data_IF_662913478936
#
_entry.id   IF_662913478936
#
_cell.length_a   1.000
_cell.length_b   1.000
_cell.length_c   1.000
_cell.angle_alpha   90.00
_cell.angle_beta   90.00
_cell.angle_gamma   90.00
#
_symmetry.space_group_name_H-M   'P 1'
#
loop_
_entity.id
_entity.type
_entity.pdbx_description
1 polymer ?
#
# COMPACT_ATOMS: atom_id res chain seq x y z
N UNK A 1 33.02 39.69 3.02
CA UNK A 1 31.44 38.61 2.85
C UNK A 1 31.98 37.70 2.24
N UNK A 2 31.64 36.38 1.88
CA UNK A 2 32.24 34.89 0.90
C UNK A 2 30.83 35.04 1.06
N UNK A 3 30.18 35.76 -0.33
CA UNK A 3 28.77 35.03 -0.95
C UNK A 3 28.69 33.71 -0.70
N UNK A 4 27.82 33.02 -0.35
CA UNK A 4 28.16 31.35 -0.10
C UNK A 4 27.42 31.14 -1.43
N UNK A 5 28.07 30.17 -2.36
CA UNK A 5 27.69 30.10 -4.08
C UNK A 5 25.96 29.79 -3.57
N UNK A 6 25.17 30.01 -4.52
CA UNK A 6 23.83 29.51 -4.77
C UNK A 6 23.54 28.80 -5.72
N UNK A 7 22.64 27.71 -5.92
CA UNK A 7 21.81 27.15 -7.04
C UNK A 7 20.15 27.06 -6.97
N UNK A 8 19.97 27.47 -8.37
CA UNK A 8 18.71 27.24 -8.24
C UNK A 8 17.86 25.48 -8.58
N UNK A 9 17.42 25.38 -7.49
CA UNK A 9 16.98 23.66 -8.05
C UNK A 9 15.89 23.48 -8.49
N UNK A 10 16.30 22.53 -9.58
CA UNK A 10 14.99 22.03 -10.62
C UNK A 10 13.45 21.89 -10.45
N UNK A 11 13.79 21.43 -8.98
CA UNK A 11 12.26 20.77 -8.74
C UNK A 11 11.27 21.71 -8.20
N UNK A 12 12.08 22.76 -7.21
CA UNK A 12 11.02 23.47 -6.41
C UNK A 12 11.18 24.99 -6.94
N UNK A 13 12.26 24.76 -7.94
CA UNK A 13 12.58 26.32 -8.45
C UNK A 13 13.26 27.40 -7.78
N UNK A 14 13.78 27.01 -6.15
CA UNK A 14 14.01 28.45 -5.48
C UNK A 14 15.08 28.23 -5.89
N UNK A 15 16.06 28.89 -5.04
CA UNK A 15 17.27 29.75 -5.24
C UNK A 15 17.80 29.37 -3.70
N UNK A 16 19.04 28.45 -3.52
CA UNK A 16 19.16 27.99 -2.05
C UNK A 16 20.96 27.76 -2.04
N UNK A 17 21.71 27.50 -0.79
CA UNK A 17 22.77 27.31 -0.65
C UNK A 17 23.49 26.16 -1.30
N UNK A 18 24.47 26.23 -2.20
CA UNK A 18 25.07 25.01 -2.44
C UNK A 18 25.25 23.83 -1.61
N UNK A 19 25.27 24.11 -0.07
CA UNK A 19 25.15 22.79 1.04
C UNK A 19 24.07 22.38 0.89
N UNK A 20 22.80 22.85 0.09
CA UNK A 20 21.49 22.12 0.49
C UNK A 20 21.16 20.87 -1.20
N UNK A 21 22.21 21.41 -1.64
CA UNK A 21 22.96 20.61 -2.82
C UNK A 21 23.72 19.26 -2.53
N UNK A 22 23.38 17.78 -2.57
CA UNK A 22 23.93 16.54 -2.30
C UNK A 22 25.32 16.57 -3.73
N UNK A 23 26.94 16.18 -2.71
CA UNK A 23 28.06 16.00 -3.53
C UNK A 23 27.70 14.86 -5.06
N UNK A 24 27.61 15.05 -5.60
CA UNK A 24 27.72 14.03 -7.17
C UNK A 24 28.38 14.00 -8.17
N UNK A 25 29.71 13.20 -7.64
CA UNK A 25 31.24 12.83 -8.61
C UNK A 25 30.51 13.08 -10.09
N UNK A 26 29.95 11.83 -10.38
CA UNK A 26 29.09 12.06 -11.54
C UNK A 26 28.68 13.08 -12.48
N UNK A 27 28.38 14.22 -11.83
CA UNK A 27 27.46 15.22 -12.12
C UNK A 27 28.51 16.95 -12.83
N UNK A 28 28.62 17.16 -13.52
CA UNK A 28 29.03 18.18 -13.63
C UNK A 28 28.96 19.65 -13.10
N UNK A 29 29.81 19.62 -12.42
CA UNK A 29 30.38 20.50 -11.13
C UNK A 29 29.96 19.96 -9.85
N UNK A 30 29.93 18.64 -9.50
CA UNK A 30 30.15 18.22 -8.51
C UNK A 30 28.96 18.09 -7.68
N UNK A 31 28.15 18.76 -7.54
CA UNK A 31 26.68 18.69 -6.79
C UNK A 31 25.35 18.06 -7.77
N UNK A 32 24.54 17.72 -7.11
CA UNK A 32 23.03 17.38 -7.70
C UNK A 32 22.69 18.68 -8.35
N UNK A 33 22.05 18.82 -9.12
CA UNK A 33 20.73 19.88 -9.73
C UNK A 33 19.27 20.13 -8.91
N UNK A 34 19.27 19.55 -7.79
CA UNK A 34 17.92 19.38 -7.30
C UNK A 34 18.49 19.55 -5.79
N UNK A 35 17.77 20.47 -4.47
CA UNK A 35 18.07 20.56 -3.49
C UNK A 35 17.75 19.05 -2.53
N UNK A 36 18.37 18.90 -1.38
CA UNK A 36 18.30 17.79 -0.13
C UNK A 36 17.08 17.87 0.49
N UNK A 37 15.96 18.83 0.26
CA UNK A 37 14.81 18.73 0.95
C UNK A 37 13.79 18.08 -0.75
N UNK A 38 13.77 18.60 -1.96
CA UNK A 38 13.17 17.59 -2.99
C UNK A 38 14.02 16.72 -3.09
N UNK A 39 14.83 16.42 -3.12
CA UNK A 39 15.30 14.62 -2.77
C UNK A 39 14.60 13.86 -2.03
N UNK A 40 14.78 14.66 -0.84
CA UNK A 40 13.53 13.48 0.32
C UNK A 40 12.40 13.41 -0.03
N UNK A 41 11.78 14.57 -0.49
CA UNK A 41 10.53 14.66 -0.74
C UNK A 41 9.89 13.67 -2.05
N UNK A 42 11.13 13.20 -2.41
CA UNK A 42 10.92 12.45 -3.92
C UNK A 42 11.43 11.25 -3.59
N UNK A 43 11.89 11.19 -2.78
CA UNK A 43 12.16 9.63 -1.76
C UNK A 43 11.42 9.20 -0.30
N UNK A 44 10.22 10.28 -0.62
CA UNK A 44 9.35 9.47 0.53
C UNK A 44 8.75 7.70 0.41
N UNK A 45 8.41 7.40 1.63
CA UNK A 45 8.33 5.78 1.35
C UNK A 45 6.86 5.79 -0.05
N UNK A 46 5.82 6.94 0.20
CA UNK A 46 4.57 6.35 -1.03
C UNK A 46 5.70 6.65 -2.38
N UNK A 47 6.42 7.65 -2.41
CA UNK A 47 6.78 7.60 -4.01
C UNK A 47 7.36 5.96 -4.16
N UNK A 48 8.30 5.68 -3.33
CA UNK A 48 8.92 4.29 -3.61
C UNK A 48 7.63 3.26 -3.97
N UNK A 49 6.58 3.32 -2.77
CA UNK A 49 5.69 2.90 -3.13
C UNK A 49 4.66 2.66 -4.39
N UNK A 50 4.65 4.08 -4.87
CA UNK A 50 3.82 4.02 -6.07
C UNK A 50 4.81 3.38 -7.65
N UNK A 51 6.40 3.61 -7.51
CA UNK A 51 7.47 3.43 -8.21
C UNK A 51 7.26 1.57 -8.74
N UNK A 52 7.38 1.06 -7.19
CA UNK A 52 7.24 -0.47 -7.11
C UNK A 52 5.07 -0.84 -7.40
N UNK A 53 4.42 -0.33 -7.13
CA UNK A 53 3.16 -0.46 -7.84
C UNK A 53 3.12 -0.33 -9.10
N UNK A 54 3.75 0.69 -9.78
CA UNK A 54 3.91 0.90 -11.39
C UNK A 54 4.54 0.24 -12.12
N UNK A 55 5.97 -0.30 -11.42
CA UNK A 55 6.48 -2.11 -12.08
C UNK A 55 5.55 -3.02 -12.25
N UNK A 56 5.04 -2.99 -11.13
CA UNK A 56 3.73 -4.95 -10.90
C UNK A 56 3.25 -4.33 -11.83
N UNK A 57 2.40 -3.47 -11.95
CA UNK A 57 1.03 -3.00 -12.72
C UNK A 57 1.12 -3.15 -14.23
N UNK A 58 2.60 -2.74 -14.68
CA UNK A 58 2.59 -2.51 -15.81
C UNK A 58 2.97 -4.18 -16.62
N UNK A 59 3.75 -4.73 -15.85
CA UNK A 59 4.49 -6.59 -15.99
C UNK A 59 2.77 -7.16 -15.62
N UNK A 60 1.88 -6.81 -15.22
CA UNK A 60 0.56 -7.72 -14.89
C UNK A 60 -0.67 -7.34 -15.91
N UNK A 61 -0.26 -6.35 -16.64
CA UNK A 61 -1.02 -5.88 -17.72
C UNK A 61 -2.48 -5.22 -17.01
N UNK A 62 -2.64 -4.64 -15.86
CA UNK A 62 -3.40 -3.96 -14.97
C UNK A 62 -3.12 -2.45 -14.63
N UNK A 63 -4.27 -1.50 -14.97
CA UNK A 63 -4.00 -0.47 -14.64
C UNK A 63 -3.52 0.25 -13.41
N UNK A 64 -2.55 1.73 -13.18
CA UNK A 64 -2.22 2.71 -12.52
C UNK A 64 -3.65 3.42 -11.98
N UNK A 65 -4.57 3.54 -11.08
CA UNK A 65 -5.62 4.55 -11.04
C UNK A 65 -5.14 5.05 -9.58
N UNK A 66 -4.10 4.60 -8.95
CA UNK A 66 -3.99 5.70 -7.47
C UNK A 66 -2.32 6.25 -7.62
N UNK A 67 -2.56 7.52 -7.83
CA UNK A 67 -1.69 8.68 -7.63
C UNK A 67 -0.29 8.86 -6.17
N UNK A 68 0.30 9.10 -6.91
CA UNK A 68 1.50 9.54 -5.62
C UNK A 68 0.90 10.07 -4.28
N UNK A 69 0.15 11.16 -4.94
CA UNK A 69 -0.61 12.06 -3.70
C UNK A 69 -1.44 11.13 -2.65
N UNK A 70 -1.90 10.73 -3.38
CA UNK A 70 -3.29 9.53 -2.51
C UNK A 70 -2.45 8.58 -1.84
N UNK A 71 -1.31 8.41 -2.12
CA UNK A 71 -0.40 7.21 -1.70
C UNK A 71 -0.01 7.84 0.09
N UNK A 72 0.17 9.35 -0.15
CA UNK A 72 0.64 10.00 0.66
C UNK A 72 -0.11 10.59 1.69
N UNK A 73 -1.51 10.57 1.23
CA UNK A 73 -2.52 10.71 1.92
C UNK A 73 -2.57 9.69 2.78
N UNK A 74 -2.72 8.61 2.56
CA UNK A 74 -2.71 7.03 2.70
C UNK A 74 -1.83 6.62 3.98
N UNK A 75 -0.34 6.86 3.92
CA UNK A 75 0.82 6.85 4.57
C UNK A 75 0.49 7.78 5.31
N UNK A 76 -0.25 9.13 5.74
CA UNK A 76 -0.31 9.83 6.57
C UNK A 76 -1.64 8.82 7.54
N UNK A 77 -2.93 8.85 6.91
CA UNK A 77 -3.63 8.32 7.58
C UNK A 77 -3.52 7.26 8.54
N UNK A 78 -2.63 6.43 8.41
CA UNK A 78 -2.19 4.91 9.17
C UNK A 78 -1.24 5.60 9.49
N UNK A 79 -0.82 6.99 9.83
CA UNK A 79 0.21 7.25 10.86
C UNK A 79 1.47 6.61 10.68
N UNK A 80 2.11 6.18 9.22
CA UNK A 80 3.11 5.43 8.58
C UNK A 80 3.07 3.96 9.39
N UNK A 81 1.89 3.41 9.76
CA UNK A 81 1.84 2.08 10.42
C UNK A 81 1.03 1.18 9.70
N UNK A 82 1.04 -0.08 10.04
CA UNK A 82 0.45 -1.41 9.65
C UNK A 82 -1.05 -0.98 9.80
N UNK A 83 -1.58 -1.02 9.04
CA UNK A 83 -3.44 -0.94 9.40
C UNK A 83 -3.66 -2.03 10.09
N UNK A 84 -3.62 -3.54 9.86
CA UNK A 84 -3.96 -4.39 10.16
C UNK A 84 -3.27 -4.86 11.63
N UNK A 85 -2.26 -4.87 12.17
CA UNK A 85 -1.42 -4.57 13.49
C UNK A 85 -1.19 -3.81 13.95
N UNK A 86 -1.01 -2.35 13.60
CA UNK A 86 -0.97 -0.81 14.07
C UNK A 86 0.93 -0.74 14.62
N UNK A 87 1.97 -1.82 14.21
CA UNK A 87 3.15 -1.93 13.90
C UNK A 87 3.49 -0.85 13.02
N UNK A 88 4.36 -0.45 13.61
CA UNK A 88 5.40 0.79 12.63
C UNK A 88 6.43 -0.35 12.33
N UNK A 89 7.37 0.31 11.02
CA UNK A 89 8.43 -0.40 10.63
C UNK A 89 9.52 -0.61 11.05
N UNK A 90 9.60 0.15 12.51
CA UNK A 90 10.64 -0.71 13.12
C UNK A 90 10.03 -1.70 14.26
N UNK A 91 9.35 -1.41 14.91
CA UNK A 91 8.42 -2.44 15.39
C UNK A 91 8.35 -3.96 14.68
N UNK A 92 8.08 -3.92 13.16
CA UNK A 92 7.93 -4.96 12.13
C UNK A 92 9.76 -5.42 11.94
N UNK A 93 10.38 -4.31 11.82
CA UNK A 93 12.20 -4.50 11.55
C UNK A 93 12.16 -4.67 10.07
N UNK A 94 10.42 -3.91 9.32
CA UNK A 94 11.22 -3.96 8.01
C UNK A 94 10.19 -2.72 7.32
N UNK A 95 10.29 -2.68 5.98
CA UNK A 95 9.56 -1.62 5.03
C UNK A 95 7.91 -2.35 4.88
N UNK A 96 7.31 -1.19 5.25
CA UNK A 96 5.87 -1.56 4.81
C UNK A 96 5.69 -1.59 3.38
N UNK A 97 4.56 -2.28 3.20
CA UNK A 97 3.70 -2.51 1.68
C UNK A 97 2.54 -2.28 1.61
N UNK A 98 2.23 -1.85 0.10
CA UNK A 98 1.04 -1.29 -0.31
C UNK A 98 0.40 -2.64 -0.49
N UNK A 99 -0.73 -3.11 0.11
CA UNK A 99 -1.59 -4.56 -0.04
C UNK A 99 -2.99 -4.44 -0.51
N UNK A 100 -3.90 -4.78 -0.90
CA UNK A 100 -4.89 -4.89 -1.57
C UNK A 100 -5.73 -4.96 -1.04
N UNK A 101 -6.78 -4.83 -0.55
CA UNK A 101 -8.27 -5.23 0.37
C UNK A 101 -8.78 -5.99 -0.50
N UNK A 102 -9.45 -6.77 -1.29
CA UNK A 102 -9.48 -7.51 -2.19
C UNK A 102 -8.51 -7.62 -3.15
N UNK A 103 -8.05 -8.76 -3.48
CA UNK A 103 -6.62 -9.35 -4.08
C UNK A 103 -7.15 -9.16 -5.57
N UNK A 104 -5.69 -8.22 -6.53
CA UNK A 104 -6.11 -8.22 -7.55
C UNK A 104 -6.40 -10.19 -8.56
N UNK A 105 -6.19 -10.97 -8.06
CA UNK A 105 -6.50 -12.43 -8.76
C UNK A 105 -7.79 -12.29 -8.30
N UNK A 106 -8.91 -11.96 -7.52
CA UNK A 106 -10.04 -11.33 -7.27
C UNK A 106 -10.60 -10.36 -7.75
N UNK A 107 -10.60 -9.52 -8.47
CA UNK A 107 -11.17 -8.21 -9.05
C UNK A 107 -10.48 -7.19 -8.74
N UNK A 108 -10.22 -7.04 -7.18
CA UNK A 108 -9.15 -5.93 -7.29
C UNK A 108 -8.69 -5.13 -8.10
N UNK A 109 -8.78 -4.36 -7.26
CA UNK A 109 -8.19 -2.74 -8.76
C UNK A 109 -7.00 -1.92 -8.43
N UNK A 110 -6.37 -0.95 -8.55
CA UNK A 110 -4.91 -0.22 -8.05
C UNK A 110 -5.62 1.28 -7.63
N UNK A 111 -7.30 1.28 -7.03
CA UNK A 111 -7.77 2.43 -7.09
C UNK A 111 -7.14 2.60 -5.31
N UNK A 112 -7.17 4.02 -5.26
CA UNK A 112 -7.27 3.86 -3.69
C UNK A 112 -7.58 3.47 -2.81
N UNK A 113 -9.12 3.39 -2.62
CA UNK A 113 -10.23 2.52 -1.89
C UNK A 113 -9.81 0.97 -1.67
N UNK A 114 -8.82 0.48 -2.65
CA UNK A 114 -8.61 -0.77 -2.58
C UNK A 114 -6.87 -1.26 -2.02
N UNK A 115 -6.70 0.42 -1.58
CA UNK A 115 -5.11 -0.14 -1.18
C UNK A 115 -4.96 0.52 0.27
N UNK A 116 -4.21 -0.12 1.40
CA UNK A 116 -3.92 0.07 2.73
C UNK A 116 -2.46 -0.27 2.97
N UNK A 117 -1.90 0.26 4.45
CA UNK A 117 -0.34 0.11 4.28
C UNK A 117 -0.63 -1.03 4.87
N UNK A 118 0.69 -2.18 5.24
CA UNK A 118 0.74 -3.44 6.31
C UNK A 118 2.38 -4.10 6.13
N UNK A 119 2.27 -4.58 6.96
CA UNK A 119 3.72 -5.28 7.34
C UNK A 119 3.91 -6.05 6.54
N UNK A 120 5.14 -6.57 6.15
CA UNK A 120 5.15 -7.64 5.55
C UNK A 120 4.28 -9.46 6.09
N UNK A 121 4.26 -9.12 7.53
CA UNK A 121 4.11 -10.51 8.17
C UNK A 121 2.37 -10.65 7.77
N UNK A 122 1.81 -9.71 7.82
CA UNK A 122 0.35 -8.96 7.77
C UNK A 122 0.28 -9.72 6.16
N UNK A 123 0.62 -8.81 5.43
CA UNK A 123 0.48 -8.83 3.78
C UNK A 123 0.75 -10.47 3.53
N UNK A 124 1.53 -11.08 3.82
CA UNK A 124 1.87 -12.51 3.84
C UNK A 124 0.83 -13.54 4.54
N UNK A 125 -0.08 -13.44 5.89
CA UNK A 125 -0.60 -14.00 6.18
C UNK A 125 -2.23 -13.62 5.70
N UNK A 126 -2.35 -12.38 5.35
CA UNK A 126 -3.76 -12.30 4.11
C UNK A 126 -3.72 -13.28 2.83
N UNK A 127 -2.68 -12.98 2.09
CA UNK A 127 -2.48 -13.56 1.01
C UNK A 127 -3.56 -13.07 0.17
N UNK A 128 -4.18 -14.48 -0.43
CA UNK A 128 -5.14 -13.88 -1.56
C UNK A 128 -6.77 -13.90 -0.26
N UNK A 129 -6.63 -13.61 0.73
CA UNK A 129 -8.18 -13.56 1.43
C UNK A 129 -8.53 -12.02 1.53
N UNK A 130 -10.03 -12.52 1.14
CA UNK A 130 -10.48 -11.29 0.89
C UNK A 130 -10.49 -10.24 2.23
N UNK A 131 -10.54 -8.95 3.02
CA UNK A 131 -10.09 -8.89 4.01
C UNK A 131 -11.41 -9.07 5.16
N UNK A 132 -12.79 -9.47 4.82
CA UNK A 132 -13.54 -10.22 6.26
C UNK A 132 -12.73 -11.75 6.20
N UNK A 133 -12.39 -12.14 5.70
CA UNK A 133 -11.95 -13.48 5.44
C UNK A 133 -10.91 -13.21 6.11
N UNK A 134 -9.88 -12.32 5.82
CA UNK A 134 -8.57 -12.69 6.95
C UNK A 134 -8.80 -12.26 8.37
N UNK A 135 -9.50 -11.21 8.53
CA UNK A 135 -10.21 -10.66 9.77
C UNK A 135 -10.67 -12.04 10.43
N UNK A 136 -11.72 -12.34 10.02
CA UNK A 136 -12.03 -13.87 10.93
C UNK A 136 -11.24 -15.05 11.62
N UNK A 137 -10.59 -15.01 10.07
CA UNK A 137 -9.06 -16.05 10.66
C UNK A 137 -7.96 -15.48 11.49
N UNK A 138 -8.07 -14.03 11.56
CA UNK A 138 -6.43 -13.47 12.46
C UNK A 138 -7.14 -13.40 14.12
N UNK A 139 -6.42 -14.01 14.68
CA UNK A 139 -6.50 -13.39 16.00
C UNK A 139 -6.38 -11.80 16.53
N UNK A 140 -7.73 -11.45 17.33
CA UNK A 140 -7.96 -10.23 17.54
C UNK A 140 -6.80 -9.40 17.76
N UNK A 141 -6.28 -10.10 18.76
CA UNK A 141 -4.50 -9.06 18.82
C UNK A 141 -3.31 -8.55 17.70
N UNK A 142 -3.78 -9.59 16.59
CA UNK A 142 -3.45 -9.17 15.68
C UNK A 142 -3.88 -8.59 14.33
N UNK A 143 -4.86 -8.41 14.35
CA UNK A 143 -5.89 -7.50 13.49
C UNK A 143 -7.30 -7.01 14.67
N UNK A 144 -7.19 -6.25 15.52
CA UNK A 144 -8.03 -5.63 16.00
C UNK A 144 -9.47 -5.27 15.44
N UNK A 145 -10.98 -5.36 15.75
CA UNK A 145 -11.87 -4.60 15.29
C UNK A 145 -12.17 -3.07 15.00
N UNK A 146 -11.38 -2.21 15.76
CA UNK A 146 -10.97 -0.65 15.30
C UNK A 146 -10.11 -0.83 14.37
N UNK A 147 -9.19 -1.57 14.04
CA UNK A 147 -8.45 -1.41 12.43
C UNK A 147 -9.52 -2.12 11.61
N UNK A 148 -10.11 -2.84 11.60
CA UNK A 148 -11.31 -3.42 10.45
C UNK A 148 -12.04 -2.38 10.25
N UNK A 149 -12.59 -1.47 11.26
CA UNK A 149 -13.55 -0.34 10.95
C UNK A 149 -13.10 0.71 10.24
N UNK A 150 -11.65 0.89 10.76
CA UNK A 150 -11.08 2.33 10.30
C UNK A 150 -10.73 1.85 8.53
N UNK A 151 -10.43 0.45 8.12
CA UNK A 151 -10.06 -0.01 7.08
C UNK A 151 -11.41 0.49 6.45
N UNK A 152 -12.92 0.17 6.79
CA UNK A 152 -14.55 0.03 6.39
C UNK A 152 -14.51 1.06 5.86
N UNK A 153 -14.49 2.18 6.87
CA UNK A 153 -14.41 3.89 6.98
C UNK A 153 -13.18 4.60 5.51
N UNK A 154 -12.57 4.15 5.91
CA UNK A 154 -11.38 4.53 4.85
C UNK A 154 -12.01 4.14 3.17
N UNK A 155 -12.50 2.54 2.94
CA UNK A 155 -12.84 2.54 1.82
C UNK A 155 -13.99 3.69 1.23
N UNK A 156 -14.72 3.76 2.44
CA UNK A 156 -15.82 4.68 1.81
C UNK A 156 -15.70 6.06 1.49
N UNK A 157 -14.66 6.58 2.45
CA UNK A 157 -14.52 7.84 2.23
C UNK A 157 -13.75 8.14 0.86
N UNK A 158 -12.57 7.21 0.43
CA UNK A 158 -12.12 7.28 -0.72
C UNK A 158 -12.84 6.92 -2.05
N UNK A 159 -13.48 6.11 -1.77
CA UNK A 159 -14.81 5.13 -3.13
C UNK A 159 -15.78 6.43 -2.96
N UNK A 160 -16.07 7.22 -2.18
CA UNK A 160 -17.32 8.14 -2.33
C UNK A 160 -18.41 7.66 -1.75
N UNK A 161 -18.67 6.35 -1.12
CA UNK A 161 -19.67 5.52 -0.35
C UNK A 161 -20.10 5.33 0.95
N UNK A 162 -21.23 5.72 1.15
CA UNK A 162 -21.94 5.01 2.10
C UNK A 162 -21.04 3.69 3.23
N UNK A 163 -20.75 3.73 4.42
CA UNK A 163 -20.13 2.54 5.06
C UNK A 163 -20.93 1.59 5.22
N UNK A 164 -22.01 1.18 5.27
CA UNK A 164 -22.98 0.44 5.11
C UNK A 164 -22.78 -0.27 3.51
N UNK A 165 -23.26 0.14 2.51
CA UNK A 165 -23.18 -0.41 1.08
C UNK A 165 -21.45 -0.78 0.83
N UNK A 166 -20.48 -0.33 1.42
CA UNK A 166 -18.87 -1.01 2.15
C UNK A 166 -19.08 -2.54 2.54
N UNK A 167 -19.45 -2.30 3.95
CA UNK A 167 -20.00 -3.49 4.85
C UNK A 167 -20.35 -4.37 3.66
N UNK A 168 -21.32 -4.27 2.98
CA UNK A 168 -22.06 -5.26 2.40
C UNK A 168 -21.11 -5.91 1.22
N UNK A 169 -20.37 -4.93 0.81
CA UNK A 169 -19.98 -5.41 -0.22
C UNK A 169 -18.81 -6.46 -0.14
N UNK A 170 -18.24 -6.10 1.39
CA UNK A 170 -17.04 -6.59 2.11
C UNK A 170 -17.40 -8.13 2.35
N UNK A 171 -18.45 -7.89 2.97
CA UNK A 171 -19.45 -9.37 3.84
C UNK A 171 -19.99 -10.17 2.43
N UNK A 172 -20.14 -9.71 0.72
CA UNK A 172 -20.26 -10.76 -0.22
C UNK A 172 -19.28 -11.13 -0.86
N UNK A 173 -18.15 -10.45 -0.64
CA UNK A 173 -16.82 -10.95 -1.63
C UNK A 173 -16.51 -12.04 -0.14
N UNK A 174 -16.85 -12.30 0.83
CA UNK A 174 -16.51 -13.37 1.99
C UNK A 174 -17.26 -13.78 1.42
N UNK A 175 -18.76 -14.25 1.77
CA UNK A 175 -19.22 -15.32 1.43
C UNK A 175 -18.64 -16.02 -0.05
N UNK A 176 -18.94 -15.02 -1.34
CA UNK A 176 -18.00 -15.98 -2.67
C UNK A 176 -16.50 -17.03 -2.12
N UNK A 177 -16.03 -15.96 -1.41
CA UNK A 177 -14.56 -16.77 -1.40
C UNK A 177 -14.83 -17.88 -0.72
N UNK A 178 -16.05 -17.96 0.55
CA UNK A 178 -16.13 -19.10 1.66
C UNK A 178 -16.52 -20.33 0.50
N UNK A 179 -18.08 -20.16 -0.49
CA UNK A 179 -18.57 -20.78 -0.97
C UNK A 179 -17.58 -21.44 -1.98
N UNK A 180 -16.52 -21.20 -2.81
CA UNK A 180 -15.57 -21.34 -3.61
C UNK A 180 -14.68 -22.14 -3.02
N UNK A 181 -14.29 -22.14 -1.93
CA UNK A 181 -13.46 -22.97 -1.11
C UNK A 181 -14.07 -24.19 -0.36
N UNK A 182 -15.15 -24.02 -0.25
CA UNK A 182 -16.32 -25.47 -0.16
C UNK A 182 -16.55 -26.00 -1.11
N UNK A 183 -16.75 -25.85 -2.63
CA UNK A 183 -16.52 -26.16 -3.75
C UNK A 183 -15.70 -27.00 -3.85
N UNK A 184 -14.22 -26.11 -3.48
CA UNK A 184 -13.21 -27.32 -4.07
C UNK A 184 -12.77 -28.23 -2.98
N UNK A 185 -13.27 -28.14 -1.72
CA UNK A 185 -12.80 -29.13 -0.61
C UNK A 185 -13.76 -30.01 -1.18
N UNK A 186 -14.97 -30.04 -1.68
CA UNK A 186 -16.25 -31.26 -2.18
C UNK A 186 -15.52 -31.94 -3.07
N UNK A 187 -15.49 -31.31 -4.08
CA UNK A 187 -14.55 -31.61 -5.75
C UNK A 187 -13.40 -32.42 -4.95
N UNK A 188 -12.27 -32.05 -4.14
CA UNK A 188 -11.04 -32.64 -3.89
C UNK A 188 -11.13 -34.06 -2.96
N UNK A 189 -12.25 -34.14 -2.25
CA UNK A 189 -12.89 -34.98 -1.83
C UNK A 189 -13.43 -36.11 -2.33
N UNK A 190 -14.41 -35.71 -3.50
CA UNK A 190 -14.47 -36.49 -4.44
C UNK A 190 -13.33 -37.43 -5.36
N UNK A 191 -12.53 -36.96 -5.64
CA UNK A 191 -11.69 -37.26 -6.36
C UNK A 191 -10.83 -38.03 -5.43
N UNK A 192 -10.12 -37.95 -4.37
CA UNK A 192 -10.04 -39.26 -3.36
C UNK A 192 -10.67 -40.51 -3.33
N UNK A 193 -11.91 -40.06 -3.12
CA UNK A 193 -13.04 -41.62 -3.18
C UNK A 193 -12.77 -42.12 -4.43
N UNK A 194 -12.67 -41.54 -5.44
CA UNK A 194 -12.62 -42.33 -6.88
C UNK A 194 -11.55 -42.75 -7.25
N UNK A 195 -10.30 -42.66 -6.78
CA UNK A 195 -8.58 -42.81 -6.40
C UNK A 195 -8.76 -44.09 -5.77
N UNK A 196 -9.63 -44.40 -4.64
CA UNK A 196 -9.37 -45.21 -3.67
C UNK A 196 -10.28 -47.22 -4.06
#
# INVERSE_FOLDING_TARGET
>A
MTGQEKRTCRICGEEKPLELFELDKRVKGGRTNRCKACKTALNDRAHQAYRDMKKRALKAGVPMEVTVSELRLLYAAHDGKCIYCGKSEDEAGCRHHIDHVTPLSRGGTNHISNLVLACASCNAAKKDKPLVSFYLNRNRDKFPEKSFSAIAYLIALTAGQPVDEVLDGLLHEHAYYVMERIDKEMAAGEKRVMAT
#
